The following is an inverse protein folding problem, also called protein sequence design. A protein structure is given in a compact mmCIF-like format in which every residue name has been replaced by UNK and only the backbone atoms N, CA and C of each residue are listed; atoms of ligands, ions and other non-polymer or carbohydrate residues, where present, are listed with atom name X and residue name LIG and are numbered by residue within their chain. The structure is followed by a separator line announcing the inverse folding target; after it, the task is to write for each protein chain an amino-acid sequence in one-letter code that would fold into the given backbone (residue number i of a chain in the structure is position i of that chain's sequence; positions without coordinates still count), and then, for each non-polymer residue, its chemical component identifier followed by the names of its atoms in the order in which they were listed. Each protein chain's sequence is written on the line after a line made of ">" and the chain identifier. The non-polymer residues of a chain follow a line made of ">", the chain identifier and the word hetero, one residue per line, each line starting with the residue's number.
data_IF_010342748492
#
_entry.id   IF_010342748492
#
_cell.length_a   1.000
_cell.length_b   1.000
_cell.length_c   1.000
_cell.angle_alpha   90.00
_cell.angle_beta   90.00
_cell.angle_gamma   90.00
#
_symmetry.space_group_name_H-M   'P 1'
#
loop_
_entity.id
_entity.type
_entity.pdbx_description
1 polymer ?
#
# COMPACT_ATOMS: atom_id res chain seq x y z
N UNK A 1 -19.17 -1.87 -38.01
CA UNK A 1 -17.90 -2.40 -38.20
C UNK A 1 -17.58 -3.25 -37.00
N UNK A 2 -18.17 -4.17 -36.45
CA UNK A 2 -17.76 -5.37 -35.44
C UNK A 2 -16.64 -5.60 -35.35
N UNK A 3 -15.72 -5.26 -34.84
CA UNK A 3 -14.01 -5.72 -34.48
C UNK A 3 -14.28 -6.63 -33.28
N UNK A 4 -14.32 -7.83 -33.33
CA UNK A 4 -14.34 -8.70 -31.89
C UNK A 4 -13.27 -8.28 -32.07
N UNK A 5 -12.91 -7.43 -30.94
CA UNK A 5 -11.21 -7.88 -30.22
C UNK A 5 -11.41 -8.59 -29.65
N UNK A 6 -10.13 -9.55 -30.05
CA UNK A 6 -9.53 -10.99 -29.34
C UNK A 6 -9.35 -10.85 -28.03
N UNK A 7 -10.33 -11.88 -27.15
CA UNK A 7 -9.13 -11.77 -25.72
C UNK A 7 -7.86 -12.20 -25.51
N UNK A 8 -6.93 -11.34 -25.04
CA UNK A 8 -5.47 -11.71 -24.78
C UNK A 8 -5.19 -12.86 -24.08
N UNK A 9 -4.12 -13.79 -24.88
CA UNK A 9 -3.93 -14.81 -24.11
C UNK A 9 -2.97 -14.64 -22.48
N UNK A 10 -3.34 -15.05 -21.54
CA UNK A 10 -2.92 -15.04 -20.39
C UNK A 10 -1.37 -14.24 -20.16
N UNK A 11 -0.42 -14.77 -21.09
CA UNK A 11 0.82 -14.42 -20.84
C UNK A 11 0.44 -13.11 -21.67
N UNK A 12 0.18 -12.32 -22.78
CA UNK A 12 0.09 -11.58 -23.18
C UNK A 12 -0.53 -10.39 -22.35
N UNK A 13 -1.71 -10.60 -21.50
CA UNK A 13 -2.45 -10.05 -20.75
C UNK A 13 -1.71 -9.77 -19.21
N UNK A 14 -1.05 -10.61 -18.86
CA UNK A 14 0.54 -10.17 -18.11
C UNK A 14 1.20 -9.31 -18.12
N UNK A 15 1.70 -9.38 -19.39
CA UNK A 15 2.32 -8.76 -19.70
C UNK A 15 2.35 -7.03 -19.82
N UNK A 16 0.84 -6.95 -20.15
CA UNK A 16 0.30 -5.60 -20.66
C UNK A 16 -0.46 -4.89 -19.29
N UNK A 17 -0.40 -5.86 -18.32
CA UNK A 17 -0.53 -5.08 -16.85
C UNK A 17 0.65 -4.75 -16.16
N UNK A 18 1.70 -5.44 -16.08
CA UNK A 18 3.05 -5.54 -16.00
C UNK A 18 4.09 -4.06 -16.67
N UNK A 19 3.42 -3.94 -17.94
CA UNK A 19 3.95 -2.69 -18.60
C UNK A 19 3.27 -1.55 -17.83
N UNK A 20 2.45 -1.44 -17.22
CA UNK A 20 1.73 -0.10 -16.79
C UNK A 20 2.44 0.09 -15.60
N UNK A 21 3.52 -0.35 -15.08
CA UNK A 21 4.76 -0.29 -14.32
C UNK A 21 5.17 1.33 -14.91
N UNK A 22 5.79 1.60 -15.65
CA UNK A 22 6.15 3.16 -16.07
C UNK A 22 5.00 4.18 -15.87
N UNK A 23 3.88 4.17 -15.36
CA UNK A 23 2.97 4.64 -14.46
C UNK A 23 3.26 4.61 -12.95
N UNK A 24 3.63 3.39 -12.13
CA UNK A 24 4.49 3.13 -11.26
C UNK A 24 5.07 4.46 -10.12
N UNK A 25 4.31 4.42 -9.06
CA UNK A 25 5.24 6.16 -8.30
C UNK A 25 6.27 6.07 -7.96
N UNK A 26 7.49 5.18 -8.56
CA UNK A 26 8.57 5.00 -8.30
C UNK A 26 9.28 6.00 -8.77
N UNK A 27 8.83 6.41 -10.53
CA UNK A 27 9.07 7.50 -11.23
C UNK A 27 8.53 9.01 -10.92
N UNK A 28 7.97 9.24 -9.68
CA UNK A 28 7.13 10.50 -9.13
C UNK A 28 8.76 11.48 -8.70
N UNK A 29 8.62 12.24 -9.06
CA UNK A 29 9.78 13.07 -8.97
C UNK A 29 10.34 13.18 -7.48
N UNK A 30 9.25 13.44 -6.57
CA UNK A 30 9.39 12.84 -4.52
C UNK A 30 9.99 11.71 -4.60
N UNK A 31 9.27 10.58 -5.34
CA UNK A 31 10.30 9.78 -4.97
C UNK A 31 11.50 9.51 -5.32
N UNK A 32 12.41 10.20 -6.20
CA UNK A 32 13.26 10.06 -7.06
C UNK A 32 14.40 10.89 -6.38
N UNK A 33 13.53 12.05 -5.93
CA UNK A 33 14.20 12.97 -4.86
C UNK A 33 14.26 12.26 -3.13
N UNK A 34 13.42 11.47 -2.70
CA UNK A 34 13.69 10.22 -1.55
C UNK A 34 14.60 9.39 -1.73
N UNK A 35 14.69 8.49 -2.56
CA UNK A 35 15.91 8.20 -2.87
C UNK A 35 17.33 8.59 -3.03
N UNK A 36 17.26 9.37 -3.62
CA UNK A 36 18.40 10.38 -4.16
C UNK A 36 19.03 10.79 -2.48
N UNK A 37 18.70 10.76 -1.68
CA UNK A 37 18.69 11.58 -0.36
C UNK A 37 18.78 13.25 -0.59
N UNK A 38 17.76 13.49 -1.55
CA UNK A 38 17.83 15.11 -1.59
C UNK A 38 16.92 15.69 -0.88
N UNK A 39 15.51 14.92 -0.05
CA UNK A 39 14.68 15.72 1.07
C UNK A 39 14.93 16.02 1.45
N UNK A 40 14.73 17.34 2.15
CA UNK A 40 14.45 17.58 3.84
C UNK A 40 14.06 16.82 5.03
N UNK A 41 14.35 16.87 6.10
CA UNK A 41 13.62 16.56 6.99
C UNK A 41 11.77 16.64 7.21
N UNK A 42 11.76 17.83 7.06
CA UNK A 42 10.05 18.11 6.84
C UNK A 42 9.05 17.34 5.57
N UNK A 43 10.34 17.35 4.96
CA UNK A 43 9.64 16.39 3.71
C UNK A 43 9.36 15.32 3.91
N UNK A 44 10.88 14.66 4.31
CA UNK A 44 10.41 13.16 4.77
C UNK A 44 9.52 13.13 5.55
N UNK A 45 9.20 13.70 6.87
CA UNK A 45 8.22 13.66 7.53
C UNK A 45 7.08 13.43 7.32
N UNK A 46 7.01 14.65 5.99
CA UNK A 46 5.46 15.15 5.53
C UNK A 46 5.09 13.47 5.05
N UNK A 47 5.98 13.09 4.01
CA UNK A 47 5.53 12.14 3.26
C UNK A 47 5.33 11.07 4.31
N UNK A 48 5.97 10.54 5.75
CA UNK A 48 5.55 9.41 6.16
C UNK A 48 4.51 9.72 7.44
N UNK A 49 3.88 10.89 7.41
CA UNK A 49 2.61 11.33 7.96
C UNK A 49 1.77 10.88 6.89
N UNK A 50 1.63 11.63 5.86
CA UNK A 50 0.69 11.44 4.98
C UNK A 50 0.47 9.84 4.64
N UNK A 51 1.98 9.41 4.13
CA UNK A 51 1.59 7.53 4.02
C UNK A 51 1.02 6.54 4.84
N UNK A 52 1.39 7.38 6.63
CA UNK A 52 0.88 6.25 7.35
C UNK A 52 -0.79 6.20 7.13
N UNK A 53 -1.33 7.33 6.74
CA UNK A 53 -2.73 7.65 6.62
C UNK A 53 -3.22 6.59 5.66
N UNK A 54 -2.57 6.25 4.36
CA UNK A 54 -2.78 5.46 3.38
C UNK A 54 -2.64 3.40 3.98
N UNK A 55 -1.29 3.64 4.99
CA UNK A 55 -1.03 2.33 5.52
C UNK A 55 -2.74 1.54 5.68
N UNK A 56 -2.80 2.86 7.43
CA UNK A 56 -3.91 2.14 7.83
C UNK A 56 -5.65 2.07 7.50
N UNK A 57 -5.41 2.27 6.12
CA UNK A 57 -6.60 2.14 5.13
C UNK A 57 -6.53 0.76 4.25
N UNK A 58 -5.10 -0.09 4.17
CA UNK A 58 -5.18 -1.24 3.86
C UNK A 58 -6.01 -2.07 3.73
N UNK A 59 -6.11 -2.54 5.75
CA UNK A 59 -6.73 -3.52 5.77
C UNK A 59 -8.28 -2.96 5.93
N UNK A 60 -8.75 -1.91 6.01
CA UNK A 60 -10.21 -1.34 5.98
C UNK A 60 -10.72 -2.25 4.31
N UNK A 61 -9.97 -1.43 3.25
CA UNK A 61 -9.81 -2.04 2.14
C UNK A 61 -9.93 -3.46 1.77
N UNK A 62 -9.09 -4.22 2.58
CA UNK A 62 -9.24 -5.69 1.87
C UNK A 62 -10.12 -6.50 2.63
N UNK A 63 -10.49 -5.71 3.75
CA UNK A 63 -11.81 -6.54 4.77
C UNK A 63 -13.31 -5.88 3.60
N UNK A 64 -12.98 -4.42 2.90
CA UNK A 64 -14.43 -4.69 1.64
C UNK A 64 -14.14 -5.60 0.73
N UNK A 65 -12.86 -5.90 0.34
CA UNK A 65 -13.32 -6.94 -0.57
C UNK A 65 -13.75 -8.40 -0.13
N UNK A 66 -13.37 -8.69 1.16
CA UNK A 66 -13.68 -10.02 1.93
C UNK A 66 -15.14 -10.14 2.00
N UNK A 67 -15.73 -8.91 2.19
CA UNK A 67 -16.98 -8.79 2.81
C UNK A 67 -17.95 -8.79 0.98
N UNK A 68 -17.45 -8.96 0.38
CA UNK A 68 -18.03 -8.79 -1.42
C UNK A 68 -17.25 -9.69 -1.59
N UNK A 69 -16.42 -11.15 -1.03
CA UNK A 69 -16.01 -12.31 -1.66
C UNK A 69 -16.54 -13.59 -1.25
N UNK A 70 -17.65 -14.15 -2.13
CA UNK A 70 -18.06 -15.06 -2.14
C UNK A 70 -17.95 -16.68 -1.85
N UNK A 71 -16.31 -16.49 -2.30
CA UNK A 71 -15.62 -17.50 -2.07
C UNK A 71 -14.77 -17.54 -0.98
N UNK A 72 -14.99 -18.84 -0.40
CA UNK A 72 -14.31 -19.39 0.73
C UNK A 72 -12.93 -19.43 1.32
N UNK A 73 -12.60 -20.36 -0.34
CA UNK A 73 -11.01 -20.35 -0.49
C UNK A 73 -9.95 -18.80 -0.22
N UNK A 74 -10.89 -18.23 -1.04
CA UNK A 74 -9.99 -16.77 -1.40
C UNK A 74 -10.03 -16.20 -0.24
N UNK A 75 -10.74 -16.00 0.42
CA UNK A 75 -11.01 -15.45 1.73
C UNK A 75 -10.09 -15.77 2.89
N UNK A 76 -10.05 -16.99 2.96
CA UNK A 76 -8.83 -17.76 3.54
C UNK A 76 -7.90 -17.16 3.30
N UNK A 77 -7.00 -17.41 2.00
CA UNK A 77 -5.92 -16.54 1.46
C UNK A 77 -5.98 -15.15 1.96
N UNK A 78 -7.35 -14.41 1.52
CA UNK A 78 -6.77 -12.97 1.71
C UNK A 78 -6.74 -12.12 3.23
N UNK A 79 -7.36 -13.23 3.59
CA UNK A 79 -7.62 -12.23 5.52
C UNK A 79 -6.14 -12.35 6.34
N UNK A 80 -5.28 -12.83 5.45
CA UNK A 80 -3.32 -12.78 5.84
C UNK A 80 -2.82 -11.30 5.65
N UNK A 81 -3.67 -11.35 4.90
CA UNK A 81 -3.02 -9.42 4.56
C UNK A 81 -3.87 -8.34 5.66
N UNK A 82 -4.67 -8.62 5.93
CA UNK A 82 -4.92 -8.02 7.56
C UNK A 82 -4.49 -7.95 8.36
N UNK A 83 -4.28 -9.66 8.66
CA UNK A 83 -3.22 -9.34 9.91
C UNK A 83 -2.03 -9.65 9.79
N UNK A 84 -0.98 -9.40 8.17
CA UNK A 84 -0.35 -8.69 8.09
C UNK A 84 0.09 -6.62 8.17
N UNK A 85 -1.06 -6.28 8.35
CA UNK A 85 -1.01 -5.10 8.81
C UNK A 85 -1.43 -4.60 10.25
N UNK A 86 -2.68 -5.15 10.70
CA UNK A 86 -2.99 -5.23 11.78
C UNK A 86 -2.28 -5.48 12.78
N UNK A 87 -1.76 -7.04 12.89
CA UNK A 87 -1.10 -8.13 13.86
C UNK A 87 -2.21 -8.97 14.24
N UNK A 88 -1.78 -9.79 15.19
CA UNK A 88 -2.70 -10.78 15.66
C UNK A 88 -2.09 -10.85 17.39
N UNK A 89 -2.27 -11.93 18.06
CA UNK A 89 -1.70 -12.10 19.23
C UNK A 89 -0.29 -12.09 19.46
N UNK A 90 -0.18 -12.55 18.49
CA UNK A 90 1.75 -12.96 18.18
C UNK A 90 2.80 -11.36 17.31
N UNK A 91 1.69 -10.79 16.86
CA UNK A 91 2.74 -9.78 15.94
C UNK A 91 1.48 -8.41 16.24
N UNK A 92 2.68 -7.48 16.55
CA UNK A 92 1.81 -5.73 15.97
C UNK A 92 1.26 -5.53 14.99
N UNK A 93 1.96 -6.14 14.11
CA UNK A 93 1.63 -6.20 12.07
C UNK A 93 2.27 -4.79 11.98
N UNK A 94 1.95 -4.69 10.40
CA UNK A 94 2.69 -3.75 9.33
C UNK A 94 2.56 -1.91 9.74
N UNK A 95 1.57 -1.69 10.19
CA UNK A 95 0.75 -0.16 11.17
C UNK A 95 1.86 0.07 11.90
N UNK A 96 2.20 -0.58 12.91
CA UNK A 96 2.80 -0.43 14.08
C UNK A 96 4.28 -0.31 13.94
N UNK A 97 4.95 -0.84 12.61
CA UNK A 97 6.33 -0.55 11.86
C UNK A 97 6.25 0.49 11.24
N UNK A 98 5.30 1.01 10.58
CA UNK A 98 4.67 2.55 10.12
C UNK A 98 5.03 3.35 11.21
N UNK A 99 4.36 3.00 12.29
CA UNK A 99 4.38 4.10 13.32
C UNK A 99 5.55 4.36 13.83
N UNK A 100 6.43 3.12 14.16
CA UNK A 100 7.95 3.43 14.27
C UNK A 100 9.11 3.94 13.07
N UNK A 101 8.50 3.81 11.59
CA UNK A 101 9.21 4.77 11.09
C UNK A 101 8.97 6.46 11.37
N UNK A 102 7.55 6.73 11.68
CA UNK A 102 7.15 7.78 11.85
C UNK A 102 8.41 8.83 13.19
N UNK A 103 8.28 7.77 14.29
CA UNK A 103 9.31 7.98 15.27
C UNK A 103 10.81 8.09 15.07
N UNK A 104 11.09 7.66 13.84
CA UNK A 104 12.40 7.54 13.92
C UNK A 104 13.20 8.85 12.94
N UNK A 105 11.91 9.10 12.06
CA UNK A 105 11.77 10.51 11.54
C UNK A 105 11.97 11.75 12.56
N UNK A 106 11.81 11.40 13.67
CA UNK A 106 11.24 12.20 14.85
C UNK A 106 9.72 12.48 15.38
N UNK A 107 8.79 12.39 14.38
CA UNK A 107 7.24 12.57 14.85
C UNK A 107 6.84 11.98 16.08
N UNK A 108 5.97 12.49 16.67
CA UNK A 108 5.30 12.27 18.25
C UNK A 108 4.16 11.03 17.13
N UNK A 109 4.37 9.93 17.47
CA UNK A 109 3.42 8.53 17.34
C UNK A 109 1.66 9.26 17.64
N UNK A 110 1.50 10.02 18.48
CA UNK A 110 0.05 10.53 18.56
C UNK A 110 -0.49 11.31 17.45
N UNK A 111 0.67 12.30 17.03
CA UNK A 111 0.22 12.91 15.72
C UNK A 111 -0.24 11.81 14.49
N UNK A 112 0.96 10.86 14.23
CA UNK A 112 0.29 9.87 13.33
C UNK A 112 -1.04 9.13 13.10
N UNK A 113 -1.44 8.80 14.70
CA UNK A 113 -2.48 8.34 14.98
C UNK A 113 -3.96 8.85 15.03
N UNK A 114 -3.51 10.23 15.32
CA UNK A 114 -4.56 11.03 15.16
C UNK A 114 -5.29 11.58 13.90
N UNK A 115 -3.94 11.29 12.85
CA UNK A 115 -4.20 11.79 11.44
C UNK A 115 -4.66 13.17 10.90
N UNK A 116 -4.58 14.12 12.26
CA UNK A 116 -4.86 15.62 11.67
C UNK A 116 -3.71 16.26 11.55
#
# INVERSE_FOLDING_TARGET
>A
MNTTEQAWSPEQFEANLRALGRFYHIHHPYQVAMHEGKLTREQMQGWVANRFYYQINIPRKDAAILSNCPDRATRRHWIQRILDHDGDASSEGGIEVWSRLGEATGLDREVLWSQR
#
